data_IF_059764395706
#
_entry.id   IF_059764395706
#
_cell.length_a   1.000
_cell.length_b   1.000
_cell.length_c   1.000
_cell.angle_alpha   90.00
_cell.angle_beta   90.00
_cell.angle_gamma   90.00
#
_symmetry.space_group_name_H-M   'P 1'
#
loop_
_entity.id
_entity.type
_entity.pdbx_description
1 polymer ?
#
# COMPACT_ATOMS: atom_id res chain seq x y z
N UNK A 1 -25.00 17.10 -13.35
CA UNK A 1 -23.69 17.29 -12.97
C UNK A 1 -23.58 16.23 -11.19
N UNK A 2 -22.40 15.07 -11.78
CA UNK A 2 -22.65 14.07 -10.41
C UNK A 2 -21.34 14.79 -9.96
N UNK A 3 -22.10 15.62 -8.65
CA UNK A 3 -20.85 16.41 -7.90
C UNK A 3 -20.06 14.96 -6.60
N UNK A 4 -18.64 14.99 -7.19
CA UNK A 4 -17.78 14.16 -6.25
C UNK A 4 -17.47 15.20 -4.74
N UNK A 5 -17.89 14.78 -4.04
CA UNK A 5 -16.50 15.32 -2.97
C UNK A 5 -15.98 14.08 -2.42
N UNK A 6 -14.49 15.01 -1.78
CA UNK A 6 -13.31 14.17 -1.23
C UNK A 6 -13.47 14.57 0.37
N UNK A 7 -13.28 13.36 1.01
CA UNK A 7 -13.50 13.33 2.82
C UNK A 7 -12.06 13.07 3.21
N UNK A 8 -11.53 13.41 4.50
CA UNK A 8 -10.55 12.11 4.64
C UNK A 8 -10.77 11.55 5.52
N UNK A 9 -10.52 10.48 5.67
CA UNK A 9 -10.68 9.66 6.39
C UNK A 9 -8.84 9.38 7.01
N UNK A 10 -9.13 9.39 8.78
CA UNK A 10 -7.81 9.04 8.95
C UNK A 10 -7.21 7.30 9.24
N UNK A 11 -6.77 6.65 9.50
CA UNK A 11 -6.19 5.65 9.88
C UNK A 11 -5.68 5.75 11.44
N UNK A 12 -5.85 5.48 12.42
CA UNK A 12 -5.57 5.42 13.62
C UNK A 12 -4.18 4.65 14.28
N UNK A 13 -4.17 3.28 13.61
CA UNK A 13 -3.07 2.86 14.34
C UNK A 13 -1.77 3.20 13.22
N UNK A 14 -1.83 3.69 11.94
CA UNK A 14 -1.11 3.45 10.98
C UNK A 14 -0.10 5.37 10.41
N UNK A 15 -1.40 5.89 11.69
CA UNK A 15 -1.18 7.37 11.06
C UNK A 15 -1.27 8.24 9.86
N UNK A 16 -1.84 7.18 8.84
CA UNK A 16 -2.04 7.49 7.46
C UNK A 16 -3.21 8.48 7.07
N UNK A 17 -3.55 9.28 6.33
CA UNK A 17 -4.45 9.79 5.56
C UNK A 17 -5.26 9.37 4.50
N UNK A 18 -5.94 8.55 4.34
CA UNK A 18 -6.81 7.92 3.20
C UNK A 18 -7.81 9.33 2.57
N UNK A 19 -8.18 8.99 1.43
CA UNK A 19 -9.03 10.01 0.51
C UNK A 19 -10.00 9.40 -0.11
N UNK A 20 -11.29 9.21 0.51
CA UNK A 20 -12.58 8.76 0.63
C UNK A 20 -13.17 10.07 -0.63
N UNK A 21 -13.89 9.34 -1.46
CA UNK A 21 -14.68 9.88 -2.74
C UNK A 21 -15.72 9.84 -2.57
N UNK A 22 -16.81 10.44 -2.16
CA UNK A 22 -18.23 10.30 -2.51
C UNK A 22 -19.16 10.89 -2.96
N UNK A 23 -20.22 10.18 -3.84
CA UNK A 23 -21.38 10.99 -4.62
C UNK A 23 -22.47 10.70 -4.14
N UNK A 24 -23.41 11.67 -4.20
CA UNK A 24 -24.97 10.81 -3.69
C UNK A 24 -25.78 10.68 -5.54
N UNK A 25 -25.81 9.14 -5.38
CA UNK A 25 -26.55 8.20 -6.31
C UNK A 25 -27.74 8.05 -6.06
N UNK A 26 -28.70 8.88 -6.51
CA UNK A 26 -30.45 9.31 -6.32
C UNK A 26 -30.63 9.21 -5.04
N UNK A 27 -31.53 8.05 -4.28
CA UNK A 27 -31.16 7.96 -2.67
C UNK A 27 -30.64 7.77 -1.68
N UNK A 28 -29.51 7.33 -2.25
CA UNK A 28 -28.36 6.26 -1.63
C UNK A 28 -27.51 7.03 -1.55
N UNK A 29 -26.11 7.05 -1.11
CA UNK A 29 -24.52 7.45 -0.74
C UNK A 29 -24.09 6.21 -1.54
N UNK A 30 -22.83 6.69 -2.49
CA UNK A 30 -21.86 5.60 -3.14
C UNK A 30 -20.57 6.43 -2.53
N UNK A 31 -19.47 5.62 -2.19
CA UNK A 31 -18.23 6.20 -2.28
C UNK A 31 -17.41 5.15 -1.99
N UNK A 32 -15.86 5.35 -2.59
CA UNK A 32 -14.36 4.42 -2.54
C UNK A 32 -13.35 5.26 -1.91
N UNK A 33 -12.18 4.46 -1.88
CA UNK A 33 -11.22 5.29 -1.11
C UNK A 33 -10.59 5.17 -2.13
N UNK A 34 -9.63 6.61 -2.88
CA UNK A 34 -8.91 6.67 -3.77
C UNK A 34 -7.53 5.97 -3.94
N UNK A 35 -6.75 5.39 -2.96
CA UNK A 35 -5.63 4.64 -2.71
C UNK A 35 -5.72 3.20 -2.89
N UNK A 36 -7.45 2.80 -2.53
CA UNK A 36 -8.09 1.52 -1.90
C UNK A 36 -9.15 1.49 -2.73
N UNK A 37 -9.05 1.30 -4.31
CA UNK A 37 -10.46 1.65 -5.27
C UNK A 37 -11.10 -0.10 -4.89
N UNK A 38 -11.02 -1.03 -4.30
CA UNK A 38 -11.31 -1.91 -3.60
C UNK A 38 -12.37 -1.56 -2.62
N UNK A 39 -11.74 -0.51 -2.15
CA UNK A 39 -12.73 -0.47 -0.55
C UNK A 39 -13.77 0.61 -1.10
N UNK A 40 -15.04 -0.36 -1.60
CA UNK A 40 -16.12 0.34 -1.80
C UNK A 40 -17.73 0.04 -1.47
N UNK A 41 -18.15 1.40 -0.75
CA UNK A 41 -19.58 1.13 -0.15
C UNK A 41 -20.89 1.72 -0.62
N UNK A 42 -21.84 1.42 0.01
CA UNK A 42 -22.90 2.10 -0.19
C UNK A 42 -23.52 2.20 0.51
N UNK A 43 -24.71 3.40 1.03
CA UNK A 43 -25.59 3.50 2.50
C UNK A 43 -26.43 4.39 2.15
N UNK A 44 -27.44 4.75 2.87
CA UNK A 44 -29.01 5.53 2.97
C UNK A 44 -28.35 6.91 3.43
N UNK A 45 -27.49 6.97 4.17
CA UNK A 45 -26.86 8.64 4.23
C UNK A 45 -25.30 8.28 4.14
N UNK A 46 -25.05 9.61 4.27
CA UNK A 46 -23.79 10.17 4.21
C UNK A 46 -22.74 9.40 5.33
N UNK A 47 -23.47 10.03 6.53
CA UNK A 47 -22.13 9.15 7.94
C UNK A 47 -22.53 7.79 7.60
N UNK A 48 -24.02 7.14 7.45
CA UNK A 48 -23.64 6.25 7.03
C UNK A 48 -22.34 5.19 6.46
N UNK A 49 -22.17 5.86 5.32
CA UNK A 49 -21.22 5.80 3.95
C UNK A 49 -20.15 6.04 4.85
N UNK A 50 -20.09 7.04 5.53
CA UNK A 50 -18.49 7.47 5.44
C UNK A 50 -18.07 6.06 6.84
N UNK A 51 -18.90 5.74 7.75
CA UNK A 51 -18.06 4.82 9.21
C UNK A 51 -18.24 3.51 8.36
N UNK A 52 -18.94 3.12 6.95
CA UNK A 52 -18.87 2.00 6.36
C UNK A 52 -17.70 1.43 5.52
N UNK A 53 -16.86 2.57 5.00
CA UNK A 53 -15.94 3.27 4.60
C UNK A 53 -14.97 2.86 5.43
N UNK A 54 -14.86 3.62 6.72
CA UNK A 54 -13.60 3.78 7.66
C UNK A 54 -13.69 2.11 8.24
N UNK A 55 -14.74 1.45 8.79
CA UNK A 55 -14.26 -0.04 8.95
C UNK A 55 -14.08 -0.72 7.74
N UNK A 56 -14.35 -0.93 6.57
CA UNK A 56 -13.92 -1.50 5.68
C UNK A 56 -12.57 -1.18 5.31
N UNK A 57 -12.20 -0.32 5.43
CA UNK A 57 -10.82 0.22 5.06
C UNK A 57 -9.77 -0.45 6.11
N UNK A 58 -10.06 -0.41 7.31
CA UNK A 58 -9.16 -0.61 8.58
C UNK A 58 -9.27 -2.65 8.35
N UNK A 59 -10.49 -2.62 8.23
CA UNK A 59 -10.78 -4.34 7.59
C UNK A 59 -9.50 -4.70 6.37
N UNK A 60 -9.52 -4.07 5.73
CA UNK A 60 -8.21 -4.39 4.32
C UNK A 60 -6.91 -4.08 4.90
N UNK A 61 -6.48 -3.19 5.69
CA UNK A 61 -5.13 -2.21 5.95
C UNK A 61 -4.75 -3.52 6.88
N UNK A 62 -5.38 -3.53 8.20
CA UNK A 62 -5.52 -5.15 8.82
C UNK A 62 -4.93 -6.18 8.40
N UNK A 63 -5.81 -6.55 7.26
CA UNK A 63 -5.78 -8.45 6.48
C UNK A 63 -4.52 -8.05 6.00
N UNK A 64 -3.88 -6.94 5.56
CA UNK A 64 -2.72 -6.92 4.54
C UNK A 64 -1.62 -7.00 5.85
N UNK A 65 -2.36 -6.40 6.77
CA UNK A 65 -0.99 -6.45 8.17
C UNK A 65 -0.50 -7.70 8.43
N UNK A 66 -1.96 -8.41 8.84
CA UNK A 66 -1.86 -9.65 9.13
C UNK A 66 -1.23 -10.51 8.47
N UNK A 67 -1.19 -10.63 6.94
CA UNK A 67 -0.83 -11.11 5.70
C UNK A 67 0.84 -10.96 5.67
N UNK A 68 0.97 -9.89 5.57
CA UNK A 68 2.51 -9.51 5.73
C UNK A 68 3.42 -9.85 7.25
N UNK A 69 3.04 -9.72 8.49
CA UNK A 69 3.44 -10.45 9.27
C UNK A 69 3.90 -12.19 9.15
N UNK A 70 2.77 -13.02 8.49
CA UNK A 70 3.02 -14.06 8.27
C UNK A 70 3.71 -14.79 7.63
N UNK A 71 3.59 -13.77 6.44
CA UNK A 71 5.09 -13.65 5.61
C UNK A 71 6.35 -13.98 5.56
N UNK A 72 6.03 -12.78 6.40
CA UNK A 72 7.64 -12.42 7.31
C UNK A 72 7.87 -13.64 8.29
N UNK A 73 7.15 -13.84 8.94
CA UNK A 73 7.47 -15.03 9.87
C UNK A 73 7.97 -16.72 9.23
N UNK A 74 7.44 -17.24 8.62
CA UNK A 74 7.62 -17.84 7.26
C UNK A 74 9.05 -17.90 6.51
N UNK A 75 9.39 -16.45 5.91
CA UNK A 75 10.24 -16.31 5.55
C UNK A 75 11.71 -16.30 6.61
N UNK A 76 11.36 -15.90 7.71
CA UNK A 76 12.28 -15.95 8.81
C UNK A 76 12.76 -17.69 9.57
N UNK A 77 11.48 -18.31 9.57
CA UNK A 77 11.87 -19.69 9.85
C UNK A 77 12.60 -20.32 8.39
N UNK A 78 12.10 -19.97 7.69
CA UNK A 78 12.75 -20.49 6.40
C UNK A 78 14.34 -19.99 6.10
N UNK A 79 14.66 -19.21 6.61
CA UNK A 79 16.15 -18.96 6.79
C UNK A 79 16.67 -17.83 5.79
N UNK A 80 15.36 -17.45 4.94
CA UNK A 80 15.43 -16.85 3.30
C UNK A 80 16.57 -15.04 3.77
N UNK A 81 16.72 -14.74 5.08
CA UNK A 81 17.12 -13.69 5.40
C UNK A 81 18.67 -14.03 5.62
N UNK A 82 19.12 -15.24 5.79
CA UNK A 82 20.44 -15.61 6.38
C UNK A 82 20.97 -15.82 4.94
N UNK A 83 20.18 -16.66 4.23
CA UNK A 83 20.63 -17.10 3.05
C UNK A 83 20.65 -15.85 2.09
N UNK A 84 19.94 -14.88 1.94
CA UNK A 84 19.99 -13.79 0.91
C UNK A 84 21.20 -12.79 1.87
N UNK A 85 21.52 -12.56 3.24
CA UNK A 85 22.75 -12.10 3.85
C UNK A 85 24.13 -12.80 3.00
N UNK A 86 24.28 -14.36 3.41
CA UNK A 86 25.12 -15.20 2.71
C UNK A 86 25.68 -14.66 1.51
N UNK A 87 24.93 -14.66 0.67
CA UNK A 87 24.97 -14.65 -0.98
C UNK A 87 25.57 -13.51 -1.22
N UNK A 88 25.04 -12.12 -0.50
CA UNK A 88 25.21 -10.96 -0.49
C UNK A 88 26.80 -10.73 0.10
N UNK A 89 27.23 -11.22 1.21
CA UNK A 89 28.61 -11.80 1.23
C UNK A 89 29.06 -12.23 0.54
N UNK A 90 29.03 -12.84 0.04
CA UNK A 90 30.11 -13.73 -1.04
C UNK A 90 30.27 -12.88 -2.19
N UNK A 91 28.95 -12.21 -2.77
CA UNK A 91 28.97 -11.36 -3.78
C UNK A 91 30.30 -10.49 -3.96
N UNK A 92 30.18 -10.02 -2.32
CA UNK A 92 31.01 -8.73 -1.77
C UNK A 92 32.38 -9.05 -2.31
N UNK A 93 32.80 -10.36 -1.21
CA UNK A 93 34.14 -10.84 -1.18
C UNK A 93 34.64 -11.57 -2.76
N UNK A 94 33.76 -12.18 -3.84
CA UNK A 94 34.25 -12.41 -5.27
C UNK A 94 34.46 -11.02 -5.95
N UNK A 95 34.32 -9.61 -5.25
CA UNK A 95 34.34 -8.80 -6.11
C UNK A 95 33.60 -8.16 -7.09
N UNK A 96 32.04 -8.66 -7.18
CA UNK A 96 31.37 -8.61 -7.64
C UNK A 96 30.07 -7.15 -7.51
N UNK A 97 30.49 -6.96 -6.35
CA UNK A 97 29.74 -5.22 -6.49
C UNK A 97 30.22 -4.34 -6.85
N UNK A 98 29.72 -3.95 -7.61
CA UNK A 98 29.99 -2.75 -8.49
C UNK A 98 30.20 -1.33 -7.43
N UNK A 99 31.28 -0.33 -8.26
CA UNK A 99 30.59 0.94 -7.70
C UNK A 99 29.48 1.31 -8.02
N UNK A 100 28.80 2.12 -6.67
CA UNK A 100 27.12 2.36 -7.14
C UNK A 100 27.27 3.66 -7.80
N UNK A 101 28.60 4.71 -7.98
CA UNK A 101 27.84 5.82 -8.94
C UNK A 101 28.59 4.99 -10.03
N UNK A 102 28.97 4.24 -10.76
CA UNK A 102 29.69 3.91 -11.81
C UNK A 102 27.80 3.27 -12.14
N UNK A 103 27.22 2.68 -11.46
CA UNK A 103 26.07 1.72 -11.77
C UNK A 103 24.84 2.98 -12.12
N UNK A 104 24.51 4.29 -11.41
CA UNK A 104 23.72 4.81 -11.33
C UNK A 104 24.02 6.14 -12.42
N UNK A 105 25.37 6.30 -13.07
CA UNK A 105 26.04 6.93 -13.89
C UNK A 105 25.53 6.14 -15.58
N UNK A 106 25.61 4.94 -15.46
CA UNK A 106 25.11 3.97 -17.10
C UNK A 106 23.52 4.57 -17.16
N UNK A 107 22.66 4.01 -16.13
CA UNK A 107 21.79 3.93 -16.16
C UNK A 107 20.95 5.11 -16.77
N UNK A 108 21.55 6.23 -15.59
CA UNK A 108 21.25 7.86 -16.18
C UNK A 108 21.32 8.12 -17.67
N UNK A 109 22.16 7.33 -18.18
CA UNK A 109 22.25 7.47 -19.77
C UNK A 109 21.12 6.92 -20.65
N UNK A 110 20.92 5.40 -20.23
CA UNK A 110 20.31 4.70 -21.05
C UNK A 110 18.58 5.12 -20.53
N UNK A 111 18.67 6.27 -19.50
CA UNK A 111 17.24 6.59 -19.46
C UNK A 111 16.42 8.29 -20.22
N UNK A 112 17.73 8.59 -20.91
CA UNK A 112 17.69 9.71 -21.56
C UNK A 112 17.92 9.38 -23.04
N UNK A 113 17.31 7.89 -23.44
CA UNK A 113 17.34 7.34 -25.10
C UNK A 113 16.10 7.41 -24.97
#
# INVERSE_FOLDING_TARGET
MYHIQTVKIHDVEDGEIYTAKIQKNGKRWMGWIQEHPKVKCEADTQDALLETLENTLYQVLEADRQAWDKQLEEDVKAGKLNSTLERVSADFHAGKCGDLAIFLSQNAAEKRM
#
